data_IF_730127443389
#
_entry.id   IF_730127443389
#
_cell.length_a   1.000
_cell.length_b   1.000
_cell.length_c   1.000
_cell.angle_alpha   90.00
_cell.angle_beta   90.00
_cell.angle_gamma   90.00
#
_symmetry.space_group_name_H-M   'P 1'
#
loop_
_entity.id
_entity.type
_entity.pdbx_description
1 polymer ?
#
# COMPACT_ATOMS: atom_id res chain seq x y z
N UNK A 1 -12.95 -22.39 35.55
CA UNK A 1 -12.38 -22.88 34.58
C UNK A 1 -11.27 -24.35 34.94
N UNK A 2 -11.30 -25.32 34.65
CA UNK A 2 -10.03 -26.26 35.34
C UNK A 2 -8.52 -25.61 34.59
N UNK A 3 -7.86 -26.13 35.37
CA UNK A 3 -6.16 -26.34 35.25
C UNK A 3 -6.30 -27.11 33.94
N UNK A 4 -6.84 -28.17 34.25
CA UNK A 4 -6.74 -29.44 33.00
C UNK A 4 -6.99 -28.66 31.81
N UNK A 5 -7.96 -27.60 31.42
CA UNK A 5 -8.41 -27.32 29.75
C UNK A 5 -7.14 -26.31 29.49
N UNK A 6 -6.63 -25.37 30.56
CA UNK A 6 -5.51 -24.40 30.01
C UNK A 6 -4.41 -25.63 30.00
N UNK A 7 -3.97 -26.20 30.69
CA UNK A 7 -2.97 -27.31 29.93
C UNK A 7 -3.24 -28.03 28.58
N UNK A 8 -4.50 -28.01 28.30
CA UNK A 8 -4.60 -29.11 27.23
C UNK A 8 -4.60 -28.10 26.19
N UNK A 9 -5.29 -27.03 25.90
CA UNK A 9 -4.83 -25.64 24.99
C UNK A 9 -3.49 -25.85 25.42
N UNK A 10 -2.53 -25.21 25.86
CA UNK A 10 -1.44 -24.91 25.81
C UNK A 10 -0.66 -26.17 25.39
N UNK A 11 -0.84 -27.18 25.61
CA UNK A 11 -0.12 -28.57 24.64
C UNK A 11 -0.57 -28.76 23.34
N UNK A 12 -1.95 -28.52 22.89
CA UNK A 12 -2.11 -28.92 21.26
C UNK A 12 -1.31 -27.28 20.44
N UNK A 13 -1.61 -26.16 21.08
CA UNK A 13 -0.90 -25.43 20.78
C UNK A 13 0.49 -25.76 20.38
N UNK A 14 1.16 -25.89 21.44
CA UNK A 14 2.37 -26.45 21.18
C UNK A 14 2.92 -27.39 20.49
N UNK A 15 2.12 -28.34 20.85
CA UNK A 15 2.50 -29.89 19.19
C UNK A 15 2.14 -29.15 17.99
N UNK A 16 0.97 -28.20 17.60
CA UNK A 16 1.05 -27.67 16.18
C UNK A 16 2.52 -26.73 16.18
N UNK A 17 2.86 -25.50 16.99
CA UNK A 17 3.86 -24.90 16.56
C UNK A 17 4.99 -25.86 16.01
N UNK A 18 5.54 -27.02 17.17
CA UNK A 18 6.42 -27.49 16.97
C UNK A 18 6.42 -28.66 15.73
N UNK A 19 5.11 -29.13 15.00
CA UNK A 19 4.91 -29.27 13.80
C UNK A 19 5.26 -28.56 12.65
N UNK A 20 5.01 -27.27 12.82
CA UNK A 20 5.07 -26.43 11.62
C UNK A 20 6.78 -26.19 11.73
N UNK A 21 7.65 -25.68 12.85
CA UNK A 21 8.90 -25.83 12.69
C UNK A 21 9.43 -26.84 12.30
N UNK A 22 9.08 -28.00 12.72
CA UNK A 22 9.28 -29.22 12.04
C UNK A 22 9.54 -28.85 10.24
N UNK A 23 8.16 -28.87 9.84
CA UNK A 23 7.84 -28.66 8.57
C UNK A 23 8.65 -27.71 7.95
N UNK A 24 8.96 -26.17 8.41
CA UNK A 24 9.43 -25.40 8.11
C UNK A 24 11.11 -25.86 7.34
N UNK A 25 11.73 -26.09 8.70
CA UNK A 25 12.90 -27.11 9.21
C UNK A 25 13.34 -28.39 7.79
N UNK A 26 12.14 -28.76 7.89
CA UNK A 26 12.68 -29.77 6.50
C UNK A 26 12.60 -29.38 5.19
N UNK A 27 11.74 -28.42 4.22
CA UNK A 27 11.40 -27.62 3.59
C UNK A 27 11.86 -26.41 3.86
N UNK A 28 12.70 -25.69 4.72
CA UNK A 28 13.55 -24.24 5.03
C UNK A 28 14.45 -24.53 3.58
N UNK A 29 14.98 -25.09 2.92
CA UNK A 29 15.58 -25.01 1.58
C UNK A 29 14.91 -24.82 0.24
N UNK A 30 13.62 -25.63 0.29
CA UNK A 30 12.93 -25.60 -0.74
C UNK A 30 12.67 -23.73 -0.94
N UNK A 31 11.63 -23.57 0.16
CA UNK A 31 10.43 -22.70 0.34
C UNK A 31 11.24 -21.75 1.19
N UNK A 32 12.36 -21.27 1.54
CA UNK A 32 13.10 -20.28 1.73
C UNK A 32 12.34 -18.99 2.89
N UNK A 33 12.15 -19.37 4.00
CA UNK A 33 10.43 -18.71 4.16
C UNK A 33 10.70 -17.55 4.58
N UNK A 34 11.83 -17.24 5.58
CA UNK A 34 12.70 -16.19 6.37
C UNK A 34 13.17 -15.19 5.03
N UNK A 35 13.66 -15.86 3.98
CA UNK A 35 14.13 -14.57 2.85
C UNK A 35 13.23 -13.94 2.45
N UNK A 36 13.84 -12.64 2.01
CA UNK A 36 12.85 -11.85 1.63
C UNK A 36 13.75 -10.76 0.16
N UNK A 37 13.81 -10.37 -0.83
CA UNK A 37 14.70 -9.67 -1.28
C UNK A 37 14.26 -8.24 -0.56
N UNK A 38 13.39 -7.86 0.19
CA UNK A 38 12.77 -6.20 0.80
C UNK A 38 13.78 -6.09 1.82
N UNK A 39 14.53 -6.96 2.25
CA UNK A 39 15.23 -7.26 3.34
C UNK A 39 16.68 -6.55 2.95
N UNK A 40 16.96 -6.52 0.99
CA UNK A 40 17.89 -6.35 0.57
C UNK A 40 17.82 -4.99 0.16
N UNK A 41 16.38 -4.19 -0.46
CA UNK A 41 16.34 -3.00 -1.23
C UNK A 41 16.12 -2.18 -0.16
N UNK A 42 16.59 -0.59 -0.42
CA UNK A 42 16.46 0.57 0.05
C UNK A 42 14.73 0.59 0.18
N UNK A 43 13.95 0.35 1.35
CA UNK A 43 12.78 0.73 1.71
C UNK A 43 12.37 2.02 2.29
N UNK A 44 13.17 2.83 2.25
CA UNK A 44 12.77 4.03 2.60
C UNK A 44 11.65 4.68 1.98
N UNK A 45 11.42 6.38 2.57
CA UNK A 45 9.97 6.79 1.58
C UNK A 45 10.54 6.90 0.22
N UNK A 46 11.53 7.65 -0.59
CA UNK A 46 11.96 7.49 -1.97
C UNK A 46 12.11 6.01 -2.48
N UNK A 47 12.39 5.14 -1.70
CA UNK A 47 13.05 3.91 -2.28
C UNK A 47 11.76 3.19 -2.90
N UNK A 48 10.76 3.29 -1.32
CA UNK A 48 9.05 3.28 -2.02
C UNK A 48 8.77 3.54 -3.08
N UNK A 49 8.56 5.15 -2.78
CA UNK A 49 8.47 5.65 -4.46
C UNK A 49 8.82 5.13 -5.46
N UNK A 50 10.29 5.53 -5.62
CA UNK A 50 10.76 4.64 -7.04
C UNK A 50 10.11 3.41 -7.57
N UNK A 51 9.68 2.04 -6.08
CA UNK A 51 8.66 0.97 -6.76
C UNK A 51 8.19 1.63 -7.12
N UNK A 52 6.79 1.91 -6.64
CA UNK A 52 5.75 2.35 -7.37
C UNK A 52 5.53 3.62 -8.66
N UNK A 53 6.88 4.37 -8.59
CA UNK A 53 6.56 4.77 -9.88
C UNK A 53 7.44 4.02 -10.95
N UNK A 54 7.73 3.13 -10.76
CA UNK A 54 8.87 2.17 -11.73
C UNK A 54 7.31 1.05 -12.27
N UNK A 55 6.18 0.66 -11.35
CA UNK A 55 5.31 -0.04 -11.74
C UNK A 55 4.00 0.77 -12.49
N UNK A 56 4.36 2.35 -12.19
CA UNK A 56 2.71 3.06 -12.54
C UNK A 56 3.56 3.34 -14.15
N UNK A 57 4.71 3.08 -13.94
CA UNK A 57 4.95 3.66 -15.53
C UNK A 57 4.65 3.13 -16.58
N UNK A 58 3.92 3.34 -17.90
CA UNK A 58 3.61 2.59 -18.77
C UNK A 58 4.61 2.10 -19.66
N UNK A 59 5.69 3.04 -19.61
CA UNK A 59 6.87 2.68 -20.62
C UNK A 59 8.35 1.88 -19.30
N UNK A 60 8.06 1.91 -18.15
CA UNK A 60 8.39 1.14 -17.12
C UNK A 60 9.54 -0.17 -18.02
N UNK A 61 10.04 -1.06 -17.58
CA UNK A 61 11.11 -2.08 -17.56
C UNK A 61 10.78 -3.22 -17.75
N UNK A 62 9.02 -3.14 -16.58
CA UNK A 62 8.19 -4.26 -16.21
C UNK A 62 7.47 -4.47 -17.85
N UNK A 63 7.37 -3.92 -18.75
CA UNK A 63 7.40 -3.74 -20.09
C UNK A 63 5.73 -4.48 -20.11
N UNK A 64 4.89 -3.90 -19.43
CA UNK A 64 3.30 -4.33 -18.89
C UNK A 64 2.10 -3.06 -19.39
N UNK A 65 3.25 -1.93 -20.21
CA UNK A 65 2.55 -1.12 -20.97
C UNK A 65 1.84 -0.28 -19.48
N UNK A 66 0.53 0.27 -20.19
CA UNK A 66 -0.31 1.02 -19.21
C UNK A 66 -1.30 -0.16 -18.32
N UNK A 67 -1.30 -1.25 -18.30
CA UNK A 67 -2.04 -2.14 -17.77
C UNK A 67 -1.55 -1.93 -15.86
N UNK A 68 -0.71 -1.81 -15.86
CA UNK A 68 -0.64 -1.77 -14.17
C UNK A 68 -1.03 -0.39 -13.76
N UNK A 69 -1.02 0.63 -14.62
CA UNK A 69 -1.47 2.02 -14.17
C UNK A 69 -2.96 1.98 -14.42
N UNK A 70 -3.34 1.52 -15.29
CA UNK A 70 -5.23 0.84 -15.18
C UNK A 70 -5.42 0.27 -14.45
N UNK A 71 -4.66 -0.67 -14.46
CA UNK A 71 -5.25 -1.54 -12.57
C UNK A 71 -5.30 -0.80 -11.58
N UNK A 72 -4.14 0.36 -11.27
CA UNK A 72 -3.85 1.41 -10.32
C UNK A 72 -5.43 2.25 -9.78
N UNK A 73 -5.95 3.06 -11.13
CA UNK A 73 -6.71 3.81 -10.71
C UNK A 73 -7.94 3.17 -10.95
N UNK A 74 -8.26 1.94 -11.54
CA UNK A 74 -9.55 1.15 -11.09
C UNK A 74 -9.77 0.70 -9.56
N UNK A 75 -8.71 -0.01 -9.13
CA UNK A 75 -8.67 -0.69 -8.04
C UNK A 75 -8.08 0.52 -6.56
N UNK A 76 -7.42 1.60 -7.03
CA UNK A 76 -7.06 2.89 -5.83
C UNK A 76 -7.43 4.00 -5.90
N UNK A 77 -8.11 4.36 -7.33
CA UNK A 77 -8.59 5.40 -7.68
C UNK A 77 -9.95 6.02 -8.33
N UNK A 78 -11.11 4.80 -7.42
CA UNK A 78 -12.39 4.85 -7.86
C UNK A 78 -13.46 5.91 -8.36
N UNK A 79 -12.66 7.07 -7.34
CA UNK A 79 -13.51 8.78 -7.64
C UNK A 79 -12.54 9.02 -9.00
N UNK A 80 -11.29 8.91 -9.60
CA UNK A 80 -11.00 9.30 -10.86
C UNK A 80 -11.69 8.09 -11.89
N UNK A 81 -11.70 6.76 -11.89
CA UNK A 81 -12.19 5.75 -12.48
C UNK A 81 -13.49 5.80 -13.41
N UNK A 82 -14.59 6.14 -12.01
CA UNK A 82 -15.81 6.47 -12.43
C UNK A 82 -16.45 7.82 -12.71
N UNK A 83 -15.31 8.55 -13.01
CA UNK A 83 -15.35 10.41 -13.92
C UNK A 83 -15.39 10.79 -15.18
N UNK A 84 -16.30 11.26 -15.48
CA UNK A 84 -16.75 11.98 -16.75
C UNK A 84 -15.01 12.51 -17.30
N UNK A 85 -14.62 13.70 -16.81
CA UNK A 85 -14.04 14.61 -16.56
C UNK A 85 -12.13 13.43 -17.11
N UNK A 86 -12.15 12.29 -16.39
CA UNK A 86 -10.82 11.46 -16.95
C UNK A 86 -10.78 10.88 -17.71
N UNK A 87 -12.12 10.79 -18.74
CA UNK A 87 -12.18 9.69 -19.72
C UNK A 87 -10.87 9.84 -20.43
N UNK A 88 -10.50 11.41 -21.16
CA UNK A 88 -9.41 11.22 -22.34
C UNK A 88 -8.18 10.94 -21.55
N UNK A 89 -7.66 10.63 -19.90
CA UNK A 89 -7.01 10.55 -19.25
C UNK A 89 -6.92 9.15 -19.38
N UNK A 90 -8.15 8.00 -19.11
CA UNK A 90 -8.27 6.30 -18.79
C UNK A 90 -8.34 5.99 -20.02
N UNK A 91 -8.46 6.85 -21.25
CA UNK A 91 -8.28 6.38 -22.66
C UNK A 91 -7.12 6.35 -23.14
N UNK A 92 -6.28 6.66 -22.27
CA UNK A 92 -4.70 7.25 -23.34
C UNK A 92 -3.21 7.07 -22.11
N UNK A 93 -3.69 6.28 -21.18
CA UNK A 93 -3.24 6.14 -20.10
C UNK A 93 -1.51 5.48 -20.69
N UNK A 94 -1.15 5.20 -21.80
CA UNK A 94 0.22 4.35 -22.16
C UNK A 94 0.97 5.91 -22.93
N UNK A 95 0.41 7.71 -22.65
CA UNK A 95 0.85 8.62 -22.53
C UNK A 95 1.48 8.94 -21.38
N UNK A 96 1.19 8.74 -20.47
CA UNK A 96 1.57 9.00 -18.87
C UNK A 96 2.86 8.97 -19.05
N UNK A 97 3.54 9.99 -18.53
CA UNK A 97 5.23 10.56 -18.00
C UNK A 97 4.59 10.33 -16.22
N UNK A 98 6.05 9.56 -16.01
CA UNK A 98 6.25 9.32 -14.06
C UNK A 98 6.98 10.60 -14.08
N UNK A 99 7.18 10.75 -12.80
CA UNK A 99 7.99 11.92 -12.47
C UNK A 99 8.32 11.48 -10.94
N UNK A 100 9.72 11.11 -10.77
CA UNK A 100 9.97 11.38 -9.21
C UNK A 100 10.66 12.58 -8.61
N UNK A 101 10.19 12.82 -7.26
CA UNK A 101 10.50 14.20 -7.07
C UNK A 101 10.27 15.61 -7.34
N UNK A 102 9.13 15.70 -8.17
CA UNK A 102 9.26 16.78 -9.20
C UNK A 102 9.24 17.77 -8.13
N UNK A 103 9.98 19.35 -9.03
CA UNK A 103 9.67 20.31 -8.07
C UNK A 103 8.64 21.18 -8.39
N UNK A 104 7.99 21.46 -7.09
CA UNK A 104 7.33 22.36 -7.09
C UNK A 104 7.54 24.03 -7.64
N UNK A 105 7.46 24.16 -8.96
CA UNK A 105 7.93 25.68 -9.67
C UNK A 105 6.97 26.39 -9.88
N UNK A 106 5.62 25.96 -9.93
CA UNK A 106 4.97 26.78 -9.97
C UNK A 106 3.75 27.78 -9.13
N UNK A 107 4.31 26.76 -8.05
CA UNK A 107 3.93 27.48 -6.69
C UNK A 107 4.79 28.34 -5.84
N UNK A 108 5.73 28.16 -6.93
CA UNK A 108 6.95 28.51 -5.97
C UNK A 108 8.09 28.24 -4.51
N UNK A 109 7.28 27.11 -4.65
CA UNK A 109 7.53 26.59 -2.67
C UNK A 109 8.70 25.85 -2.78
N UNK A 110 9.34 25.32 -4.09
CA UNK A 110 10.37 24.33 -4.23
C UNK A 110 10.71 23.18 -3.35
N UNK A 111 8.91 22.75 -3.39
CA UNK A 111 9.17 21.35 -2.83
C UNK A 111 9.03 20.43 -3.58
N UNK A 112 9.27 18.69 -3.61
CA UNK A 112 9.46 17.93 -4.07
C UNK A 112 7.79 16.98 -4.34
N UNK A 113 7.35 16.68 -5.21
CA UNK A 113 6.71 15.72 -5.15
C UNK A 113 6.76 14.67 -5.51
N UNK A 114 6.31 13.70 -4.42
CA UNK A 114 6.98 11.81 -4.31
C UNK A 114 7.09 11.38 -5.71
N UNK A 115 5.97 11.22 -6.20
CA UNK A 115 5.04 10.47 -7.56
C UNK A 115 4.35 12.01 -8.15
N UNK A 116 5.04 12.14 -9.19
CA UNK A 116 4.01 12.66 -10.28
C UNK A 116 3.73 12.01 -11.75
N UNK A 117 2.31 11.71 -11.72
CA UNK A 117 1.81 11.29 -12.77
C UNK A 117 1.17 12.30 -13.69
N UNK A 118 1.77 12.75 -15.51
CA UNK A 118 1.05 13.72 -16.00
C UNK A 118 0.75 12.86 -17.43
N UNK A 119 -0.25 13.12 -17.65
CA UNK A 119 -0.95 12.80 -19.09
C UNK A 119 -1.25 13.88 -19.73
N UNK A 120 -0.61 13.76 -21.29
CA UNK A 120 -0.89 15.19 -22.10
C UNK A 120 -1.66 14.11 -23.65
N UNK A 121 -2.74 15.04 -23.69
CA UNK A 121 -3.19 14.24 -24.98
C UNK A 121 -4.18 16.00 -25.56
N UNK A 122 -2.68 16.12 -26.73
CA UNK A 122 -2.96 17.57 -27.67
C UNK A 122 -3.24 17.92 -27.20
N UNK A 123 -4.66 18.88 -26.61
CA UNK A 123 -4.62 20.03 -25.82
C UNK A 123 -5.15 19.63 -24.32
N UNK A 124 -5.43 18.58 -23.87
CA UNK A 124 -6.26 17.81 -22.44
C UNK A 124 -4.91 17.76 -22.11
N UNK A 125 -4.98 17.84 -20.84
CA UNK A 125 -3.71 17.79 -19.63
C UNK A 125 -4.39 17.30 -18.23
N UNK A 126 -3.48 16.34 -17.65
CA UNK A 126 -3.85 15.65 -16.73
C UNK A 126 -3.00 15.63 -15.39
N UNK A 127 -2.80 15.93 -14.24
CA UNK A 127 -1.78 15.66 -13.16
C UNK A 127 -2.28 14.93 -12.24
N UNK A 128 -1.55 13.84 -11.89
CA UNK A 128 -2.00 12.96 -10.50
C UNK A 128 -0.48 12.57 -9.64
N UNK A 129 -0.64 13.85 -8.01
CA UNK A 129 0.61 13.59 -7.67
C UNK A 129 -0.02 12.82 -6.56
N UNK A 130 1.19 11.61 -6.09
CA UNK A 130 0.94 11.02 -5.17
C UNK A 130 2.22 11.24 -3.74
N UNK A 131 1.62 11.46 -2.88
CA UNK A 131 2.99 11.71 -1.71
C UNK A 131 3.36 10.50 -0.80
N UNK A 132 3.92 10.05 -0.54
CA UNK A 132 4.22 8.95 0.16
C UNK A 132 4.92 8.99 1.72
N UNK A 133 3.95 8.55 2.41
CA UNK A 133 4.12 8.89 3.79
C UNK A 133 4.15 7.08 4.52
N UNK A 134 4.97 6.62 4.41
CA UNK A 134 5.50 5.31 4.81
C UNK A 134 5.43 4.96 6.31
N UNK A 135 6.14 6.04 7.21
CA UNK A 135 6.95 6.55 8.28
C UNK A 135 6.93 7.86 8.71
N UNK A 136 6.55 8.67 7.82
CA UNK A 136 6.91 10.01 8.59
C UNK A 136 5.73 11.17 8.48
N UNK A 137 5.98 12.27 9.62
CA UNK A 137 5.06 13.05 10.47
C UNK A 137 4.92 13.88 9.16
N UNK A 138 3.87 14.67 8.97
CA UNK A 138 3.52 15.67 7.68
C UNK A 138 4.73 16.84 7.54
N UNK A 139 4.87 17.45 6.84
CA UNK A 139 5.29 19.22 6.49
C UNK A 139 4.44 20.37 6.60
N UNK A 140 4.44 21.09 6.93
CA UNK A 140 3.95 22.60 6.79
C UNK A 140 2.97 22.61 5.63
N UNK A 141 1.81 22.88 5.61
CA UNK A 141 1.46 23.13 4.05
C UNK A 141 1.76 22.60 3.16
N UNK A 142 2.24 21.40 3.06
CA UNK A 142 2.82 20.60 2.06
C UNK A 142 1.97 20.15 1.32
N UNK A 143 0.83 19.45 1.56
CA UNK A 143 -0.36 19.69 0.52
C UNK A 143 -1.09 20.75 -0.13
N UNK A 144 -1.58 21.95 0.67
CA UNK A 144 -1.47 23.06 -0.26
C UNK A 144 -1.03 23.31 -0.76
N UNK A 145 0.35 23.54 -0.74
CA UNK A 145 1.65 23.20 -1.51
C UNK A 145 1.61 22.55 -3.34
N UNK A 146 1.29 21.59 -3.09
CA UNK A 146 1.01 20.67 -3.99
C UNK A 146 -0.30 21.10 -5.19
N UNK A 147 -0.99 21.41 -4.03
CA UNK A 147 -2.43 21.64 -4.68
C UNK A 147 -2.70 23.09 -5.40
N UNK A 148 -1.35 23.90 -4.92
CA UNK A 148 -1.53 24.81 -5.52
C UNK A 148 -0.69 24.33 -6.68
N UNK A 149 0.47 24.65 -6.75
CA UNK A 149 1.09 23.09 -8.16
C UNK A 149 0.14 23.06 -8.91
N UNK A 150 -0.41 22.04 -9.14
CA UNK A 150 -1.43 21.56 -9.93
C UNK A 150 -2.43 22.06 -10.18
N UNK A 151 -2.91 23.22 -9.20
CA UNK A 151 -3.93 24.17 -10.40
C UNK A 151 -2.75 25.27 -11.03
N UNK A 152 -2.11 25.65 -10.93
CA UNK A 152 -1.19 26.72 -11.50
C UNK A 152 -0.20 25.61 -12.81
N UNK A 153 -0.57 24.34 -12.87
CA UNK A 153 -0.03 23.58 -14.13
C UNK A 153 -1.09 23.48 -15.12
N UNK A 154 -2.25 24.01 -14.53
CA UNK A 154 -3.64 24.70 -15.54
C UNK A 154 -4.02 23.07 -16.30
N UNK A 155 -4.16 21.69 -15.31
CA UNK A 155 -4.16 20.74 -15.69
C UNK A 155 -6.27 20.93 -15.99
N UNK A 156 -6.82 20.22 -16.86
CA UNK A 156 -8.10 20.03 -17.15
C UNK A 156 -8.40 19.36 -15.79
N UNK A 157 -7.72 18.10 -15.39
CA UNK A 157 -7.91 17.69 -13.99
C UNK A 157 -6.77 17.18 -13.16
N UNK A 158 -7.00 16.98 -12.13
CA UNK A 158 -5.68 17.01 -11.04
C UNK A 158 -6.27 16.23 -9.86
N UNK A 159 -5.61 15.74 -9.58
CA UNK A 159 -6.21 14.84 -8.13
C UNK A 159 -4.73 14.73 -6.92
N UNK A 160 -4.56 15.10 -5.83
CA UNK A 160 -4.16 14.79 -5.13
C UNK A 160 -4.05 13.37 -3.98
N UNK A 161 -3.33 12.60 -3.88
CA UNK A 161 -3.14 10.90 -2.89
C UNK A 161 -2.28 10.88 -1.91
N UNK A 162 -2.68 11.00 -1.13
CA UNK A 162 -1.91 10.47 0.13
C UNK A 162 -1.73 9.22 0.95
N UNK A 163 -0.50 8.73 0.43
CA UNK A 163 -0.47 7.30 0.75
C UNK A 163 0.00 7.11 2.31
N UNK A 164 -0.59 6.65 2.68
CA UNK A 164 -0.47 6.32 4.96
C UNK A 164 -0.68 5.42 5.55
N UNK A 165 -0.23 4.44 6.05
CA UNK A 165 -1.04 3.68 6.69
C UNK A 165 -1.84 4.23 7.90
N UNK A 166 -0.77 4.66 9.32
CA UNK A 166 -1.55 5.17 10.01
C UNK A 166 -2.75 5.94 10.36
N UNK A 167 -2.89 6.89 9.41
CA UNK A 167 -3.66 8.27 9.85
C UNK A 167 -4.77 8.01 8.06
N UNK A 168 -5.73 7.79 8.37
CA UNK A 168 -6.84 8.06 7.82
C UNK A 168 -7.08 9.40 6.87
N UNK A 169 -5.92 10.72 7.61
CA UNK A 169 -6.17 12.18 6.57
C UNK A 169 -4.55 13.07 7.03
N UNK A 170 -4.00 13.56 6.14
CA UNK A 170 -3.18 14.47 6.71
C UNK A 170 -3.36 15.61 7.77
N UNK A 171 -2.32 15.49 8.69
CA UNK A 171 -2.61 16.33 9.91
C UNK A 171 -3.05 17.55 9.61
N UNK A 172 -3.40 18.32 10.65
CA UNK A 172 -3.72 20.32 10.38
C UNK A 172 -2.45 21.17 10.01
N UNK A 173 -1.19 20.83 10.44
CA UNK A 173 -0.12 21.14 10.11
C UNK A 173 -0.27 21.34 8.38
N UNK A 174 -0.32 20.19 8.12
CA UNK A 174 -0.24 20.08 6.44
C UNK A 174 -1.24 20.21 5.59
N UNK A 175 -2.69 20.49 6.28
CA UNK A 175 -3.65 20.92 5.50
C UNK A 175 -5.06 21.15 6.66
N UNK A 176 -5.80 22.30 6.72
CA UNK A 176 -6.69 22.90 7.27
C UNK A 176 -8.09 21.42 6.65
N UNK A 177 -9.01 21.33 8.08
CA UNK A 177 -10.00 20.80 7.64
C UNK A 177 -10.79 20.93 6.78
N UNK A 178 -10.87 22.10 6.81
CA UNK A 178 -12.62 23.02 5.48
C UNK A 178 -11.71 22.56 4.24
N UNK A 179 -10.33 23.20 3.72
CA UNK A 179 -9.62 22.88 2.70
C UNK A 179 -9.93 21.63 2.30
N UNK A 180 -9.21 20.59 3.12
CA UNK A 180 -9.25 19.19 2.78
C UNK A 180 -10.60 18.47 2.05
N UNK A 181 -11.68 18.92 2.85
CA UNK A 181 -13.04 18.47 2.88
C UNK A 181 -13.76 19.10 1.55
N UNK A 182 -13.22 20.30 1.16
CA UNK A 182 -13.19 21.04 0.03
C UNK A 182 -12.87 20.23 -0.91
N UNK A 183 -11.21 19.66 -0.60
CA UNK A 183 -11.10 18.40 -2.03
C UNK A 183 -11.72 17.42 -2.45
N UNK A 184 -12.04 16.53 -1.10
CA UNK A 184 -12.96 15.32 -1.35
C UNK A 184 -14.03 15.41 -1.98
N UNK A 185 -14.97 16.41 -1.74
CA UNK A 185 -16.40 16.72 -2.25
C UNK A 185 -16.21 17.31 -3.87
N UNK A 186 -15.20 17.12 -3.99
CA UNK A 186 -14.27 18.09 -5.34
C UNK A 186 -14.28 16.59 -6.22
N UNK A 187 -13.50 15.61 -5.51
CA UNK A 187 -13.26 14.64 -5.83
C UNK A 187 -11.10 14.53 -6.18
N UNK A 188 -10.88 15.56 -6.07
CA UNK A 188 -9.51 16.56 -6.00
C UNK A 188 -8.30 15.32 -5.10
N UNK A 189 -8.87 14.87 -4.28
CA UNK A 189 -7.73 14.19 -2.94
C UNK A 189 -8.75 12.35 -3.09
N UNK A 190 -7.78 11.66 -2.61
CA UNK A 190 -7.75 10.43 -2.42
C UNK A 190 -6.85 10.20 -1.03
N UNK A 191 -6.93 9.50 0.21
CA UNK A 191 -6.33 8.87 1.11
C UNK A 191 -6.65 7.36 0.64
N UNK A 192 -5.23 6.53 0.74
CA UNK A 192 -4.74 5.49 0.41
C UNK A 192 -4.10 4.97 1.65
N UNK A 193 -4.15 3.48 1.80
CA UNK A 193 -3.30 2.90 2.63
C UNK A 193 -2.37 1.86 1.75
N UNK A 194 -1.54 1.55 2.48
CA UNK A 194 -0.66 0.65 1.87
C UNK A 194 -1.01 -0.66 1.58
N UNK A 195 -1.65 -1.16 2.58
CA UNK A 195 -3.25 -2.10 2.51
C UNK A 195 -4.02 -1.63 1.58
N UNK A 196 -4.49 -0.84 0.71
CA UNK A 196 -5.37 -0.87 -0.25
C UNK A 196 -4.60 -0.76 -1.35
N UNK A 197 -2.94 -1.12 -1.85
CA UNK A 197 -2.02 -1.26 -2.67
C UNK A 197 -2.61 -2.81 -2.84
N UNK A 198 -3.06 -3.85 -2.05
CA UNK A 198 -2.84 -5.08 -2.14
C UNK A 198 -3.90 -5.72 -3.34
N UNK A 199 -4.59 -5.23 -3.29
CA UNK A 199 -5.91 -5.37 -3.87
C UNK A 199 -5.58 -4.90 -5.89
N UNK A 200 -4.53 -3.88 -6.06
CA UNK A 200 -4.01 -2.92 -6.89
C UNK A 200 -2.97 -4.71 -7.27
N UNK A 201 -1.96 -4.38 -6.84
CA UNK A 201 -0.63 -5.55 -6.78
C UNK A 201 -1.24 -6.89 -7.06
N UNK A 202 -2.27 -8.02 -6.35
CA UNK A 202 -2.96 -8.84 -6.60
C UNK A 202 -3.44 -8.57 -8.03
N UNK A 203 -3.87 -7.93 -8.96
CA UNK A 203 -4.81 -7.88 -9.88
C UNK A 203 -3.67 -7.85 -11.03
N UNK A 204 -2.30 -6.81 -10.87
CA UNK A 204 -1.54 -6.78 -11.54
C UNK A 204 -0.35 -8.21 -11.91
N UNK A 205 -0.69 -8.56 -10.57
CA UNK A 205 -0.03 -9.97 -10.73
C UNK A 205 -0.64 -11.08 -11.67
N UNK A 206 -2.01 -11.19 -11.65
CA UNK A 206 -3.44 -12.10 -12.51
C UNK A 206 -2.83 -11.46 -14.10
N UNK A 207 -2.60 -10.63 -14.21
CA UNK A 207 -2.61 -9.87 -15.91
C UNK A 207 -1.38 -10.22 -16.10
N UNK A 208 0.13 -10.25 -15.29
CA UNK A 208 1.34 -10.26 -15.16
C UNK A 208 1.77 -11.02 -16.27
N UNK A 209 2.79 -11.09 -17.74
CA UNK A 209 3.19 -12.15 -18.02
C UNK A 209 4.62 -12.89 -17.47
N UNK A 210 5.29 -12.10 -17.63
CA UNK A 210 6.58 -12.14 -17.29
C UNK A 210 7.14 -12.97 -15.52
N UNK A 211 7.40 -13.71 -15.76
CA UNK A 211 7.67 -14.38 -14.33
C UNK A 211 8.35 -13.48 -12.98
N UNK A 212 9.40 -12.47 -13.52
CA UNK A 212 10.23 -12.21 -12.43
C UNK A 212 9.65 -10.70 -11.78
N UNK A 213 8.51 -10.23 -12.78
CA UNK A 213 8.08 -9.59 -12.02
C UNK A 213 6.83 -9.52 -11.44
N UNK A 214 5.95 -10.42 -11.77
CA UNK A 214 5.29 -11.45 -11.49
C UNK A 214 5.33 -11.82 -9.48
N UNK A 215 6.91 -12.24 -9.69
CA UNK A 215 7.54 -12.25 -8.28
C UNK A 215 7.98 -11.38 -7.85
N UNK A 216 8.37 -10.44 -8.29
CA UNK A 216 8.75 -9.17 -7.40
C UNK A 216 7.27 -8.23 -6.94
N UNK A 217 6.47 -8.70 -8.16
CA UNK A 217 5.44 -8.10 -7.00
C UNK A 217 4.28 -8.84 -5.83
N UNK A 218 5.06 -10.01 -5.91
CA UNK A 218 4.22 -11.42 -4.92
C UNK A 218 5.51 -10.51 -3.31
N UNK A 219 6.67 -10.44 -3.68
CA UNK A 219 7.39 -9.78 -2.50
C UNK A 219 7.17 -8.64 -2.06
N UNK A 220 6.65 -7.54 -2.85
CA UNK A 220 6.67 -5.96 -2.56
C UNK A 220 4.80 -6.46 -1.77
N UNK A 221 4.35 -7.56 -2.18
CA UNK A 221 2.80 -7.78 -1.57
C UNK A 221 3.36 -8.14 0.39
N UNK A 222 4.04 -9.03 -0.21
CA UNK A 222 4.57 -9.79 1.65
C UNK A 222 5.08 -8.45 2.32
N UNK A 223 5.68 -8.36 1.60
CA UNK A 223 6.82 -6.52 2.43
C UNK A 223 5.80 -5.93 3.03
N UNK A 224 4.55 -5.34 2.19
CA UNK A 224 3.15 -4.11 2.65
C UNK A 224 2.65 -5.24 3.70
N UNK A 225 2.45 -6.28 3.53
CA UNK A 225 1.54 -7.29 4.08
C UNK A 225 2.73 -7.24 5.78
N UNK A 226 3.77 -7.54 5.58
CA UNK A 226 4.14 -7.96 7.03
C UNK A 226 4.78 -6.09 7.58
N UNK A 227 4.83 -5.17 6.62
CA UNK A 227 5.83 -4.41 7.18
C UNK A 227 4.27 -3.12 8.16
N UNK A 228 3.34 -3.19 7.11
CA UNK A 228 1.90 -2.67 7.38
C UNK A 228 1.33 -3.02 7.96
N UNK A 229 0.76 -3.96 7.84
CA UNK A 229 -0.74 -4.72 8.44
C UNK A 229 0.11 -5.66 9.55
N UNK A 230 1.21 -5.77 9.76
CA UNK A 230 1.67 -7.09 11.18
C UNK A 230 1.25 -8.37 10.64
N UNK A 231 1.38 -8.70 9.87
CA UNK A 231 1.19 -9.79 9.66
C UNK A 231 2.54 -10.82 8.73
N UNK A 232 2.94 -11.11 10.27
CA UNK A 232 3.83 -11.92 10.49
C UNK A 232 3.30 -13.61 9.53
N UNK A 233 4.09 -14.79 9.22
CA UNK A 233 3.76 -15.82 8.80
C UNK A 233 2.70 -16.74 8.94
N UNK A 234 1.87 -16.18 7.79
CA UNK A 234 0.11 -16.30 7.82
C UNK A 234 -0.20 -17.98 8.53
N UNK A 235 1.27 -18.80 8.02
CA UNK A 235 0.42 -20.69 8.51
C UNK A 235 0.34 -20.34 10.39
N UNK A 236 1.27 -20.45 10.87
CA UNK A 236 1.73 -19.91 12.26
C UNK A 236 0.32 -19.54 13.07
N UNK A 237 -0.07 -17.87 12.92
CA UNK A 237 -0.81 -17.20 13.16
C UNK A 237 -2.23 -18.05 13.38
N UNK A 238 -2.54 -18.64 11.85
CA UNK A 238 -3.58 -19.13 11.28
C UNK A 238 -3.95 -20.34 12.52
N UNK A 239 -2.94 -21.19 12.42
CA UNK A 239 -2.86 -22.39 13.34
C UNK A 239 -3.16 -22.17 14.16
N UNK A 240 -2.76 -21.19 15.04
CA UNK A 240 -2.62 -20.86 16.61
C UNK A 240 -4.31 -20.70 16.55
N UNK A 241 -4.68 -19.46 16.07
CA UNK A 241 -6.55 -18.95 16.10
C UNK A 241 -7.51 -20.25 15.71
N UNK A 242 -7.08 -21.13 14.70
CA UNK A 242 -7.65 -22.46 14.34
C UNK A 242 -7.75 -23.12 15.85
N UNK A 243 -6.84 -23.24 16.59
CA UNK A 243 -6.93 -24.23 18.06
C UNK A 243 -7.85 -23.60 18.58
N UNK A 244 -7.33 -22.07 19.11
CA UNK A 244 -8.30 -21.12 19.89
C UNK A 244 -9.70 -21.13 19.79
N UNK A 245 -9.93 -20.97 18.16
CA UNK A 245 -11.79 -21.01 18.12
C UNK A 245 -12.31 -22.20 18.07
N UNK A 246 -11.25 -23.47 18.32
CA UNK A 246 -12.17 -24.43 18.13
C UNK A 246 -13.23 -25.20 18.77
N UNK A 247 -13.11 -24.52 20.43
CA UNK A 247 -14.40 -24.63 21.28
C UNK A 247 -14.34 -23.30 22.19
N UNK A 248 -15.62 -22.87 23.23
CA UNK A 248 -15.70 -22.56 23.86
C UNK A 248 -14.73 -22.54 24.67
N UNK A 249 -14.72 -23.01 25.47
CA UNK A 249 -13.61 -23.45 26.28
C UNK A 249 -12.18 -23.10 26.38
N UNK A 250 -11.90 -23.88 24.96
CA UNK A 250 -10.51 -22.51 24.47
C UNK A 250 -10.57 -20.98 24.39
N UNK A 251 -11.49 -20.37 23.81
CA UNK A 251 -11.52 -19.33 23.82
C UNK A 251 -11.09 -18.63 25.77
N UNK A 252 -12.28 -19.13 26.79
CA UNK A 252 -11.75 -18.18 27.58
C UNK A 252 -10.73 -18.95 28.34
N UNK A 253 -10.03 -20.31 28.09
CA UNK A 253 -8.34 -20.59 28.19
C UNK A 253 -7.60 -19.84 27.86
N UNK A 254 -7.80 -19.06 26.57
CA UNK A 254 -6.86 -18.22 26.06
C UNK A 254 -7.22 -16.78 26.69
N UNK A 255 -8.10 -16.41 27.15
CA UNK A 255 -8.28 -14.87 27.61
C UNK A 255 -7.96 -15.23 29.12
N UNK A 256 -8.25 -16.12 29.76
CA UNK A 256 -7.40 -16.30 31.09
C UNK A 256 -6.10 -16.53 31.11
N UNK A 257 -5.33 -16.41 30.37
CA UNK A 257 -3.81 -16.68 29.92
C UNK A 257 -3.13 -15.25 30.11
N UNK A 258 -4.11 -14.91 28.91
CA UNK A 258 -3.56 -13.33 28.23
C UNK A 258 -4.12 -12.17 29.98
N UNK A 259 -5.06 -12.63 30.56
CA UNK A 259 -5.31 -11.68 31.47
C UNK A 259 -3.64 -11.97 32.90
N UNK A 260 -3.10 -13.06 32.67
CA UNK A 260 -2.72 -13.44 34.47
C UNK A 260 -1.04 -13.20 33.01
N UNK A 261 -0.58 -12.88 31.99
CA UNK A 261 0.50 -12.53 31.30
C UNK A 261 0.97 -11.35 31.86
N UNK A 262 -0.45 -10.18 31.40
CA UNK A 262 0.08 -8.97 31.49
C UNK A 262 0.17 -8.31 33.16
N UNK A 263 0.45 -8.88 34.05
CA UNK A 263 0.03 -8.54 35.70
C UNK A 263 2.17 -8.70 36.48
#
# INVERSE_FOLDING_TARGET
MSMSTVQSLINDVSQKINALETAQALYSRQLSPDFSTFDYINTDELGISRILAALLDPKGSHAQKESFLRLFVEYCLPVIHKNDNWQIFLNNLEKTDVFLEEITGKSNTQRRMDIYLRCQVDDDSYGICIENKPYAADQLDQMKDYAIELKNRKHNSWHLVYLNEDNDVPSEYSVDTKTLEGWITRNQYSHLRFSDLIGWLKACQVECQNHSVSEFIAQLTKFIQKKFMGIEDMNEDNAVLEIMKKSVENIEASIQISNNVDK
#
